data_IF_249322455882
#
_entry.id   IF_249322455882
#
_cell.length_a   1.000
_cell.length_b   1.000
_cell.length_c   1.000
_cell.angle_alpha   90.00
_cell.angle_beta   90.00
_cell.angle_gamma   90.00
#
_symmetry.space_group_name_H-M   'P 1'
#
loop_
_entity.id
_entity.type
_entity.pdbx_description
1 polymer ?
#
# COMPACT_ATOMS: atom_id res chain seq x y z
N UNK A 1 4.53 -14.73 4.17
CA UNK A 1 5.37 -14.00 5.48
C UNK A 1 4.03 -12.58 6.14
N UNK A 2 4.31 -11.40 6.51
CA UNK A 2 3.82 -10.55 7.14
C UNK A 2 4.55 -9.19 6.92
N UNK A 3 3.79 -8.59 6.27
CA UNK A 3 4.78 -7.10 5.73
C UNK A 3 3.89 -5.80 5.50
N UNK A 4 4.77 -4.81 6.40
CA UNK A 4 4.59 -3.41 6.47
C UNK A 4 4.47 -2.52 5.80
N UNK A 5 4.13 -2.10 4.94
CA UNK A 5 4.02 -0.84 4.32
C UNK A 5 4.16 0.30 4.79
N UNK A 6 5.52 1.26 4.35
CA UNK A 6 5.38 2.76 5.29
C UNK A 6 5.44 3.55 3.72
N UNK A 7 4.52 4.76 3.92
CA UNK A 7 3.96 5.22 2.45
C UNK A 7 3.80 6.66 2.98
N UNK A 8 4.13 7.68 1.93
CA UNK A 8 3.41 9.08 2.01
C UNK A 8 2.25 9.19 1.41
N UNK A 9 1.51 7.68 0.53
CA UNK A 9 0.52 7.71 -0.30
C UNK A 9 0.01 6.43 -0.43
N UNK A 10 -1.36 6.81 -0.52
CA UNK A 10 -1.89 5.38 -0.50
C UNK A 10 -3.29 5.05 -1.23
N UNK A 11 -3.54 4.55 -2.13
CA UNK A 11 -5.22 4.73 -2.61
C UNK A 11 -6.11 4.10 -1.79
N UNK A 12 -7.88 4.19 -1.93
CA UNK A 12 -7.99 5.35 -2.47
C UNK A 12 -7.46 6.76 -1.26
N UNK A 13 -7.12 6.77 -0.59
CA UNK A 13 -7.14 7.72 0.59
C UNK A 13 -6.25 8.83 0.24
N UNK A 14 -5.25 9.05 -0.14
CA UNK A 14 -4.30 10.23 -0.80
C UNK A 14 -2.95 9.61 -1.75
N UNK A 15 -3.27 10.43 -2.91
CA UNK A 15 -1.88 10.31 -3.85
C UNK A 15 -2.11 11.81 -4.41
N UNK A 16 -0.96 11.70 -4.97
CA UNK A 16 -0.21 13.17 -5.70
C UNK A 16 0.55 12.51 -7.07
N UNK A 17 1.05 11.62 -7.18
CA UNK A 17 1.33 10.96 -8.05
C UNK A 17 1.39 9.08 -8.37
N UNK A 18 2.74 8.43 -8.94
CA UNK A 18 2.09 6.83 -9.39
C UNK A 18 2.74 6.33 -8.09
N UNK A 19 3.15 6.81 -6.42
CA UNK A 19 3.44 6.14 -5.46
C UNK A 19 2.29 5.61 -5.04
N UNK A 20 1.04 6.07 -5.03
CA UNK A 20 -0.46 5.53 -4.35
C UNK A 20 -0.65 4.81 -5.19
N UNK A 21 -0.33 4.29 -6.64
CA UNK A 21 -0.85 3.34 -7.45
C UNK A 21 -0.04 2.02 -7.31
N UNK A 22 1.83 2.32 -6.90
CA UNK A 22 2.48 1.63 -6.54
C UNK A 22 2.22 0.60 -5.63
N UNK A 23 1.93 1.40 -4.00
CA UNK A 23 1.72 0.79 -2.48
C UNK A 23 0.34 0.14 -2.83
N UNK A 24 -0.92 0.52 -3.79
CA UNK A 24 -1.93 -0.50 -3.73
C UNK A 24 -1.90 -0.95 -4.58
N UNK A 25 -1.30 -1.37 -5.48
CA UNK A 25 -1.39 -2.74 -6.49
C UNK A 25 -0.43 -3.42 -6.25
N UNK A 26 0.63 -3.34 -5.35
CA UNK A 26 1.74 -4.50 -5.23
C UNK A 26 1.05 -5.15 -4.00
N UNK A 27 0.65 -4.07 -2.99
CA UNK A 27 -0.27 -4.49 -1.51
C UNK A 27 -0.82 -5.74 -1.90
N UNK A 28 -2.11 -5.41 -3.25
CA UNK A 28 -3.16 -6.53 -3.39
C UNK A 28 -2.76 -7.87 -4.31
N UNK A 29 -1.63 -7.49 -4.88
CA UNK A 29 -0.82 -9.21 -5.96
C UNK A 29 0.07 -9.56 -4.66
N UNK A 30 0.21 -9.21 -3.50
CA UNK A 30 0.67 -9.41 -2.10
C UNK A 30 0.01 -10.72 -1.12
N UNK A 31 -1.15 -9.61 -1.43
CA UNK A 31 -2.32 -10.70 -0.83
C UNK A 31 -3.00 -11.78 -1.58
N UNK A 32 -2.93 -11.49 -2.73
CA UNK A 32 -3.19 -12.45 -3.78
C UNK A 32 -2.06 -13.83 -3.59
N UNK A 33 -1.12 -13.67 -3.46
CA UNK A 33 0.21 -14.59 -3.26
C UNK A 33 0.29 -15.20 -1.29
N UNK A 34 -1.02 -15.03 -0.60
CA UNK A 34 -0.95 -15.45 0.60
C UNK A 34 -0.27 -14.93 1.48
N UNK A 35 0.62 -13.57 0.99
CA UNK A 35 1.36 -12.52 2.15
C UNK A 35 0.23 -11.74 2.94
N UNK A 36 0.64 -11.45 3.98
CA UNK A 36 0.07 -10.85 4.58
C UNK A 36 0.09 -9.43 5.22
N UNK A 37 -0.55 -8.43 4.51
CA UNK A 37 -0.16 -6.99 4.62
C UNK A 37 -0.43 -6.00 5.11
N UNK A 38 -0.07 -4.77 5.70
CA UNK A 38 -0.57 -3.93 5.73
C UNK A 38 0.26 -2.27 5.63
N UNK A 39 -0.92 -1.11 5.27
CA UNK A 39 -0.65 -0.27 4.88
C UNK A 39 -0.20 0.72 5.73
N UNK A 40 0.39 1.77 6.26
CA UNK A 40 0.44 2.53 6.94
C UNK A 40 1.37 4.13 6.50
N UNK A 41 0.24 4.72 6.51
CA UNK A 41 -0.05 6.15 5.88
C UNK A 41 -0.33 7.77 6.51
N UNK A 42 0.39 8.85 6.91
CA UNK A 42 -0.07 9.82 7.22
C UNK A 42 -1.65 9.83 7.45
N UNK A 43 -2.17 10.55 8.33
CA UNK A 43 -3.80 10.64 8.16
C UNK A 43 -3.50 12.61 8.03
N UNK A 44 -3.68 12.64 6.33
CA UNK A 44 -3.53 14.15 5.94
C UNK A 44 -5.13 14.60 6.33
#
# INVERSE_FOLDING_TARGET
MKIAMITSEANPLCKSGGLADVTYSLSRELNIDNEKTIIITPFY
#
